data_IF_749006835653
#
_entry.id   IF_749006835653
#
_cell.length_a   1.000
_cell.length_b   1.000
_cell.length_c   1.000
_cell.angle_alpha   90.00
_cell.angle_beta   90.00
_cell.angle_gamma   90.00
#
_symmetry.space_group_name_H-M   'P 1'
#
loop_
_entity.id
_entity.type
_entity.pdbx_description
1 polymer ?
#
# COMPACT_ATOMS: atom_id res chain seq x y z
N UNK A 1 52.87 7.57 22.65
CA UNK A 1 51.36 8.47 23.19
C UNK A 1 50.31 7.66 23.15
N UNK A 2 49.73 6.69 23.66
CA UNK A 2 48.27 5.65 23.46
C UNK A 2 46.89 6.23 24.07
N UNK A 3 46.94 6.40 22.98
CA UNK A 3 44.86 7.30 23.35
C UNK A 3 44.01 6.13 24.13
N UNK A 4 43.82 5.92 25.24
CA UNK A 4 42.64 5.45 25.56
C UNK A 4 41.12 6.00 25.18
N UNK A 5 40.65 4.94 24.28
CA UNK A 5 39.10 5.13 24.09
C UNK A 5 38.38 4.84 25.31
N UNK A 6 37.67 5.96 25.74
CA UNK A 6 36.59 5.72 26.34
C UNK A 6 35.34 4.97 26.33
N UNK A 7 35.17 3.93 26.97
CA UNK A 7 34.07 3.01 26.88
C UNK A 7 32.56 3.83 26.27
N UNK A 8 31.90 4.28 25.78
CA UNK A 8 30.69 4.46 25.53
C UNK A 8 29.78 3.40 26.44
N UNK A 9 29.44 3.82 27.53
CA UNK A 9 28.14 3.14 28.03
C UNK A 9 27.23 3.66 27.41
N UNK A 10 26.67 2.19 26.61
CA UNK A 10 25.65 1.98 25.76
C UNK A 10 24.17 2.26 26.59
N UNK A 11 23.68 2.89 27.42
CA UNK A 11 22.73 2.93 27.54
C UNK A 11 21.55 2.67 26.89
N UNK A 12 20.89 1.46 27.15
CA UNK A 12 19.63 1.25 26.90
C UNK A 12 18.49 1.52 26.98
N UNK A 13 18.04 2.58 26.33
CA UNK A 13 16.83 3.29 26.91
C UNK A 13 14.88 2.65 27.04
N UNK A 14 15.49 1.48 26.77
CA UNK A 14 14.09 0.85 26.77
C UNK A 14 13.08 0.54 25.34
N UNK A 15 14.30 1.44 24.06
CA UNK A 15 13.59 1.18 22.76
C UNK A 15 14.29 -0.06 22.60
N UNK A 16 12.94 -0.37 21.94
CA UNK A 16 13.55 -2.17 21.11
C UNK A 16 13.56 -1.94 20.00
N UNK A 17 14.75 -1.73 19.77
CA UNK A 17 15.35 -1.48 18.18
C UNK A 17 15.23 -2.72 17.14
N UNK A 18 13.79 -2.54 16.64
CA UNK A 18 13.29 -4.13 15.42
C UNK A 18 14.34 -4.08 14.39
N UNK A 19 15.48 -4.88 13.80
CA UNK A 19 16.06 -4.82 12.82
C UNK A 19 15.63 -6.18 11.93
N UNK A 20 14.78 -6.16 10.82
CA UNK A 20 15.37 -7.08 9.90
C UNK A 20 16.28 -7.32 8.67
N UNK A 21 17.48 -8.43 9.50
CA UNK A 21 18.60 -8.46 8.90
C UNK A 21 18.39 -9.74 7.72
N UNK A 22 17.52 -10.33 7.60
CA UNK A 22 17.44 -11.09 6.53
C UNK A 22 17.89 -10.89 4.99
N UNK A 23 18.70 -12.13 4.41
CA UNK A 23 19.08 -11.41 3.43
C UNK A 23 18.56 -10.92 1.98
N UNK A 24 17.40 -11.50 1.91
CA UNK A 24 16.43 -11.49 1.18
C UNK A 24 14.94 -10.55 1.40
N UNK A 25 14.97 -10.02 2.37
CA UNK A 25 13.55 -9.14 2.91
C UNK A 25 13.67 -8.01 1.91
N UNK A 26 12.52 -7.68 0.97
CA UNK A 26 11.78 -6.78 -0.05
C UNK A 26 10.70 -6.01 1.07
N UNK A 27 11.05 -4.34 0.63
CA UNK A 27 9.65 -4.01 1.32
C UNK A 27 8.01 -4.62 0.96
N UNK A 28 8.35 -5.16 -0.47
CA UNK A 28 6.49 -5.63 -0.60
C UNK A 28 6.80 -7.13 -0.49
N UNK A 29 7.50 -7.99 0.91
CA UNK A 29 7.54 -9.10 1.33
C UNK A 29 6.38 -10.01 2.03
N UNK A 30 5.84 -8.89 2.58
CA UNK A 30 4.75 -8.51 3.74
C UNK A 30 2.91 -8.62 2.76
N UNK A 31 3.29 -8.07 1.48
CA UNK A 31 2.27 -8.24 0.87
C UNK A 31 1.37 -9.14 0.04
N UNK A 32 2.01 -9.82 -0.08
CA UNK A 32 1.34 -11.39 -0.23
C UNK A 32 0.48 -12.20 0.97
N UNK A 33 0.80 -11.96 2.13
CA UNK A 33 0.14 -12.05 3.09
C UNK A 33 -1.22 -10.97 3.34
N UNK A 34 -1.09 -9.81 3.66
CA UNK A 34 -1.82 -8.55 3.17
C UNK A 34 -2.97 -9.21 2.13
N UNK A 35 -2.34 -8.87 0.98
CA UNK A 35 -3.13 -9.57 0.08
C UNK A 35 -4.26 -11.11 -0.13
N UNK A 36 -3.50 -11.83 1.03
CA UNK A 36 -4.85 -12.88 1.23
C UNK A 36 -5.86 -12.34 1.93
N UNK A 37 -5.12 -11.59 3.22
CA UNK A 37 -6.53 -11.15 3.72
C UNK A 37 -7.24 -10.20 3.54
N UNK A 38 -6.90 -9.47 2.42
CA UNK A 38 -7.82 -8.62 1.44
C UNK A 38 -9.14 -9.33 1.03
N UNK A 39 -8.52 -10.33 0.39
CA UNK A 39 -9.10 -11.50 -0.58
C UNK A 39 -9.94 -12.09 0.04
N UNK A 40 -9.76 -12.62 1.60
CA UNK A 40 -10.22 -13.67 2.12
C UNK A 40 -11.74 -12.71 3.15
N UNK A 41 -11.15 -11.47 3.32
CA UNK A 41 -12.63 -10.52 3.75
C UNK A 41 -13.89 -10.06 2.30
N UNK A 42 -13.47 -10.69 1.09
CA UNK A 42 -13.98 -10.24 0.19
C UNK A 42 -14.03 -8.61 -0.07
N UNK A 43 -13.15 -8.06 0.10
CA UNK A 43 -12.98 -6.63 0.30
C UNK A 43 -13.26 -5.80 -0.96
N UNK A 44 -12.81 -6.45 -1.57
CA UNK A 44 -12.60 -5.90 -3.36
C UNK A 44 -14.43 -5.69 -4.33
N UNK A 45 -15.01 -6.81 -4.13
CA UNK A 45 -16.44 -6.94 -3.70
C UNK A 45 -17.26 -6.55 -2.92
N UNK A 46 -16.61 -6.21 -1.68
CA UNK A 46 -18.08 -5.73 -0.51
C UNK A 46 -17.27 -4.21 -1.36
N UNK A 47 -16.33 -3.38 -1.27
CA UNK A 47 -16.15 -2.27 -1.73
C UNK A 47 -16.63 -2.07 -3.02
N UNK A 48 -17.13 -2.83 -4.01
CA UNK A 48 -17.67 -2.29 -5.57
C UNK A 48 -18.85 -2.59 -5.14
N UNK A 49 -19.82 -3.38 -4.16
CA UNK A 49 -20.95 -3.08 -4.14
C UNK A 49 -21.43 -2.21 -3.19
N UNK A 50 -20.78 -1.37 -2.49
CA UNK A 50 -21.42 -0.73 -1.52
C UNK A 50 -21.09 0.90 -2.23
N UNK A 51 -20.30 1.28 -3.31
CA UNK A 51 -19.69 2.72 -3.49
C UNK A 51 -20.39 2.57 -5.03
N UNK A 52 -21.23 3.65 -5.31
CA UNK A 52 -21.36 4.07 -6.46
C UNK A 52 -20.85 5.28 -6.89
N UNK A 53 -20.10 4.85 -7.96
CA UNK A 53 -19.64 5.82 -8.53
C UNK A 53 -19.81 6.60 -9.87
N UNK A 54 -20.65 7.50 -10.62
CA UNK A 54 -20.71 8.35 -11.63
C UNK A 54 -19.73 7.92 -12.71
N UNK A 55 -19.45 6.81 -12.98
CA UNK A 55 -18.20 6.56 -13.85
C UNK A 55 -18.67 5.62 -14.91
N UNK A 56 -18.00 6.25 -16.27
CA UNK A 56 -17.69 5.07 -17.29
C UNK A 56 -17.11 3.88 -16.98
N UNK A 57 -17.02 3.32 -17.75
CA UNK A 57 -16.43 1.50 -18.46
C UNK A 57 -15.28 1.86 -18.18
N UNK A 58 -14.37 1.22 -16.82
CA UNK A 58 -12.66 1.36 -17.05
C UNK A 58 -12.09 0.49 -16.84
N UNK A 59 -10.74 -0.12 -16.82
CA UNK A 59 -10.24 -0.86 -16.82
C UNK A 59 -9.95 -1.76 -15.67
N UNK A 60 -9.85 -0.47 -14.35
CA UNK A 60 -10.13 -1.10 -13.31
C UNK A 60 -11.46 -0.83 -12.24
N UNK A 61 -12.02 -1.69 -11.89
CA UNK A 61 -13.44 -1.57 -11.00
C UNK A 61 -13.13 -0.65 -9.82
N UNK A 62 -14.15 0.07 -9.37
CA UNK A 62 -14.19 1.10 -8.30
C UNK A 62 -13.48 0.15 -6.92
N UNK A 63 -13.90 -1.36 -6.58
CA UNK A 63 -13.26 -2.16 -5.32
C UNK A 63 -11.60 -1.89 -5.51
N UNK A 64 -11.44 -2.31 -7.29
CA UNK A 64 -10.30 -2.68 -7.27
C UNK A 64 -9.07 -1.66 -7.14
N UNK A 65 -9.91 -0.09 -7.88
CA UNK A 65 -9.35 1.27 -7.45
C UNK A 65 -8.73 1.63 -5.82
N UNK A 66 -10.00 1.41 -4.98
CA UNK A 66 -9.84 1.28 -3.73
C UNK A 66 -8.83 0.13 -2.54
N UNK A 67 -8.74 -1.15 -3.47
CA UNK A 67 -7.90 -1.89 -3.09
C UNK A 67 -6.13 -1.79 -2.78
N UNK A 68 -6.46 -0.52 -4.08
CA UNK A 68 -4.66 -0.55 -4.98
C UNK A 68 -4.71 0.87 -3.79
N UNK A 69 -5.18 1.96 -3.51
CA UNK A 69 -4.80 2.72 -2.62
C UNK A 69 -4.67 2.20 -1.03
N UNK A 70 -5.10 1.27 -1.04
CA UNK A 70 -5.13 0.84 0.60
C UNK A 70 -3.96 0.09 0.57
N UNK A 71 -3.22 -0.65 -0.52
CA UNK A 71 -1.80 -1.33 -0.58
C UNK A 71 -0.77 0.11 -0.85
N UNK A 72 -1.34 1.13 -1.60
CA UNK A 72 -0.39 2.19 -1.21
C UNK A 72 0.05 3.00 0.17
N UNK A 73 -1.39 2.91 1.01
CA UNK A 73 -1.28 2.98 2.37
C UNK A 73 -0.38 2.23 3.57
N UNK A 74 -0.52 0.60 3.19
CA UNK A 74 0.11 -0.27 3.72
C UNK A 74 1.82 -0.37 3.37
N UNK A 75 1.96 0.47 2.57
CA UNK A 75 3.55 0.46 2.08
C UNK A 75 4.43 1.96 2.03
N UNK A 76 3.06 2.64 2.87
CA UNK A 76 3.57 3.59 3.50
C UNK A 76 4.19 5.13 2.28
N UNK A 77 2.98 4.51 1.37
CA UNK A 77 3.17 5.66 0.04
C UNK A 77 2.29 6.85 0.07
N UNK A 78 2.97 7.56 0.77
CA UNK A 78 1.88 8.96 1.30
C UNK A 78 1.85 10.02 0.05
N UNK A 79 2.24 10.06 -1.29
CA UNK A 79 2.06 10.58 -2.32
C UNK A 79 1.41 9.97 -3.34
N UNK A 80 0.19 10.00 -4.23
CA UNK A 80 0.11 9.26 -5.08
C UNK A 80 1.59 8.75 -6.44
N UNK A 81 2.14 10.31 -6.21
CA UNK A 81 3.18 10.08 -7.15
C UNK A 81 4.14 9.15 -6.78
N UNK A 82 3.84 8.40 -5.44
CA UNK A 82 4.76 7.34 -5.12
C UNK A 82 4.61 5.77 -5.76
N UNK A 83 3.78 5.67 -6.03
CA UNK A 83 2.45 4.54 -6.61
C UNK A 83 3.63 4.36 -8.02
N UNK A 84 3.89 4.97 -8.51
CA UNK A 84 4.84 4.87 -9.85
C UNK A 84 5.72 3.65 -9.54
N UNK A 85 6.19 3.47 -8.38
CA UNK A 85 7.12 2.23 -7.94
C UNK A 85 6.05 0.95 -7.66
N UNK A 86 4.90 0.98 -7.37
CA UNK A 86 4.29 -0.47 -8.02
C UNK A 86 3.84 -0.38 -8.94
N UNK A 87 3.81 0.80 -9.95
CA UNK A 87 3.17 0.02 -11.18
C UNK A 87 4.31 -0.24 -12.32
N UNK A 88 5.77 0.38 -11.56
CA UNK A 88 6.81 -0.32 -12.32
C UNK A 88 7.30 -1.87 -11.48
N UNK A 89 6.94 -2.19 -10.91
CA UNK A 89 7.04 -3.28 -10.06
C UNK A 89 6.45 -4.76 -10.44
N UNK A 90 7.05 -5.16 -11.48
CA UNK A 90 6.26 -6.40 -11.28
C UNK A 90 6.32 -7.67 -10.44
N UNK A 91 7.21 -7.62 -9.66
CA UNK A 91 7.16 -8.54 -8.76
C UNK A 91 5.86 -8.24 -7.49
N UNK A 92 5.54 -6.85 -7.48
CA UNK A 92 4.85 -6.20 -7.00
C UNK A 92 3.28 -6.93 -7.35
N UNK A 93 2.98 -6.96 -8.77
CA UNK A 93 1.91 -6.57 -8.94
C UNK A 93 1.48 -8.18 -9.28
N UNK A 94 2.44 -9.28 -9.64
CA UNK A 94 2.10 -10.78 -9.32
C UNK A 94 2.34 -10.70 -8.23
N UNK A 95 2.37 -10.40 -7.24
CA UNK A 95 2.49 -10.29 -5.80
C UNK A 95 0.34 -10.56 -5.33
N UNK A 96 0.33 -9.31 -5.23
CA UNK A 96 -1.38 -9.49 -5.64
C UNK A 96 -2.44 -9.47 -6.41
N UNK A 97 -1.97 -10.10 -7.42
CA UNK A 97 -2.55 -10.54 -8.67
C UNK A 97 -3.46 -9.32 -9.46
N UNK A 98 -2.16 -8.38 -9.77
CA UNK A 98 -2.83 -7.45 -10.85
C UNK A 98 -1.91 -7.76 -11.91
N UNK A 99 -2.75 -7.59 -13.09
CA UNK A 99 -2.05 -7.75 -14.52
C UNK A 99 -1.50 -5.63 -15.07
N UNK A 100 -1.52 -4.95 -13.73
CA UNK A 100 -0.76 -3.58 -14.08
C UNK A 100 -1.50 -2.95 -12.79
N UNK A 101 -0.47 -1.85 -12.34
CA UNK A 101 -1.26 -0.84 -11.39
C UNK A 101 -1.82 0.32 -11.96
N UNK A 102 -2.71 0.91 -11.20
CA UNK A 102 -3.28 2.14 -11.53
C UNK A 102 -2.40 3.28 -11.33
N UNK A 103 -2.45 4.12 -12.53
CA UNK A 103 -1.29 5.55 -12.74
C UNK A 103 -1.75 6.04 -11.77
N UNK A 104 -0.81 7.17 -11.70
CA UNK A 104 -0.91 8.73 -10.77
C UNK A 104 -2.08 9.62 -11.44
N UNK A 105 -2.48 9.50 -12.42
CA UNK A 105 -3.21 9.95 -13.18
C UNK A 105 -4.57 9.34 -12.95
N UNK A 106 -4.81 8.54 -13.03
CA UNK A 106 -6.18 7.22 -12.92
C UNK A 106 -6.31 7.81 -11.56
N UNK A 107 -5.79 7.16 -10.69
CA UNK A 107 -6.03 8.13 -9.18
C UNK A 107 -6.78 8.90 -8.81
N UNK A 108 -5.42 10.17 -9.44
CA UNK A 108 -6.40 11.36 -8.89
C UNK A 108 -8.03 11.51 -10.26
N UNK A 109 -7.78 10.84 -11.39
CA UNK A 109 -9.53 11.24 -11.65
C UNK A 109 -10.49 10.24 -10.75
N UNK A 110 -9.85 9.34 -10.62
CA UNK A 110 -11.09 8.64 -9.38
C UNK A 110 -11.45 9.41 -8.20
N UNK A 111 -10.27 9.68 -7.99
CA UNK A 111 -10.74 10.09 -6.64
C UNK A 111 -11.30 11.64 -6.73
N UNK A 112 -11.18 12.45 -7.61
CA UNK A 112 -12.13 13.34 -7.97
C UNK A 112 -13.25 13.06 -8.14
N UNK A 113 -14.19 11.64 -8.14
CA UNK A 113 -15.37 11.49 -8.43
C UNK A 113 -16.03 11.12 -6.62
N UNK A 114 -15.60 11.56 -5.93
CA UNK A 114 -15.68 11.02 -4.60
C UNK A 114 -16.53 12.68 -4.06
N UNK A 115 -17.86 12.79 -3.94
CA UNK A 115 -18.21 13.54 -3.17
C UNK A 115 -18.22 13.03 -1.08
N UNK A 116 -18.84 14.41 -0.63
CA UNK A 116 -18.50 13.95 0.97
C UNK A 116 -19.84 13.33 0.75
N UNK A 117 -21.05 12.91 0.57
CA UNK A 117 -22.11 12.32 0.11
C UNK A 117 -21.53 10.65 -0.04
N UNK A 118 -20.95 10.64 -1.64
CA UNK A 118 -19.81 8.82 -1.31
C UNK A 118 -19.01 8.92 -0.38
N UNK A 119 -18.23 9.63 -0.18
CA UNK A 119 -17.03 8.97 0.76
C UNK A 119 -17.85 8.35 1.98
N UNK A 120 -19.44 8.65 2.72
CA UNK A 120 -20.17 8.33 3.49
C UNK A 120 -20.41 6.82 3.31
N UNK A 121 -20.38 6.27 2.31
CA UNK A 121 -20.94 5.28 1.99
C UNK A 121 -19.64 4.18 2.27
N UNK A 122 -18.27 4.94 2.62
CA UNK A 122 -17.05 4.09 2.64
C UNK A 122 -17.76 3.32 4.32
N UNK A 123 -18.08 4.04 5.34
CA UNK A 123 -18.03 4.20 6.28
C UNK A 123 -17.94 5.08 7.24
#
# INVERSE_FOLDING_TARGET
MNRIEAKEKVVNNGEVETRFAGKNLTLVGGMKLFHKFVQKLGMEEALEQRINLPRRESKYKVGRMLVSLLYALVLELNRLSDTAHLQADRVFQRLVDFDGYPHQSTFSRFLKLFTVSIAQEIG
#
